data_IF_194176891402
#
_entry.id   IF_194176891402
#
_cell.length_a   1.000
_cell.length_b   1.000
_cell.length_c   1.000
_cell.angle_alpha   90.00
_cell.angle_beta   90.00
_cell.angle_gamma   90.00
#
_symmetry.space_group_name_H-M   'P 1'
#
loop_
_entity.id
_entity.type
_entity.pdbx_description
1 polymer ?
#
# COMPACT_ATOMS: atom_id res chain seq x y z
N UNK A 1 -30.42 26.45 39.02
CA UNK A 1 -30.23 25.03 38.40
C UNK A 1 -28.94 25.06 37.14
N UNK A 2 -27.44 25.33 37.50
CA UNK A 2 -26.73 26.02 36.93
C UNK A 2 -25.99 24.55 36.14
N UNK A 3 -25.68 24.51 35.14
CA UNK A 3 -25.35 23.00 34.20
C UNK A 3 -24.53 24.37 33.71
N UNK A 4 -22.85 24.45 34.22
CA UNK A 4 -21.55 24.66 33.89
C UNK A 4 -21.35 24.60 32.47
N UNK A 5 -20.54 26.05 31.98
CA UNK A 5 -20.30 26.47 30.93
C UNK A 5 -19.53 25.29 30.18
N UNK A 6 -19.75 25.60 28.73
CA UNK A 6 -19.01 24.92 27.78
C UNK A 6 -17.91 25.53 27.84
N UNK A 7 -17.05 25.48 28.55
CA UNK A 7 -15.38 26.21 28.05
C UNK A 7 -14.90 25.26 26.88
N UNK A 8 -14.69 25.89 25.71
CA UNK A 8 -14.46 25.44 24.37
C UNK A 8 -13.21 25.20 24.99
N UNK A 9 -12.27 23.90 25.11
CA UNK A 9 -11.17 23.88 25.05
C UNK A 9 -10.08 24.82 25.01
N UNK A 10 -9.66 25.47 25.81
CA UNK A 10 -8.09 26.40 25.59
C UNK A 10 -7.32 25.75 25.46
N UNK A 11 -7.24 24.23 25.46
CA UNK A 11 -6.43 23.70 25.76
C UNK A 11 -6.18 22.39 23.65
N UNK A 12 -4.97 22.42 23.49
CA UNK A 12 -4.74 21.90 21.73
C UNK A 12 -5.73 20.81 21.96
N UNK A 13 -6.25 20.57 20.84
CA UNK A 13 -6.71 19.48 19.93
C UNK A 13 -6.22 18.92 19.12
N UNK A 14 -5.66 17.45 19.84
CA UNK A 14 -5.36 16.20 18.99
C UNK A 14 -5.58 15.55 17.90
N UNK A 15 -5.61 14.91 16.77
CA UNK A 15 -6.39 14.32 15.54
C UNK A 15 -5.66 13.38 14.82
N UNK A 16 -5.76 11.71 15.41
CA UNK A 16 -4.71 11.06 15.02
C UNK A 16 -6.00 10.25 13.36
N UNK A 17 -5.37 10.10 12.25
CA UNK A 17 -5.07 9.90 11.23
C UNK A 17 -4.93 8.81 10.33
N UNK A 18 -5.11 7.72 9.90
CA UNK A 18 -4.65 6.86 9.25
C UNK A 18 -5.59 6.81 7.53
N UNK A 19 -4.82 6.63 6.66
CA UNK A 19 -4.55 6.77 5.41
C UNK A 19 -4.09 5.60 5.00
N UNK A 20 -4.94 4.54 4.31
CA UNK A 20 -4.61 3.32 3.95
C UNK A 20 -4.33 3.12 2.20
N UNK A 21 -2.74 3.13 1.59
CA UNK A 21 -2.49 3.27 0.79
C UNK A 21 -2.26 1.85 0.20
N UNK A 22 -3.51 1.32 -0.92
CA UNK A 22 -2.96 -0.04 -1.89
C UNK A 22 -1.40 -0.05 -2.34
N UNK A 23 -0.66 -0.88 -2.17
CA UNK A 23 0.07 -1.37 -2.92
C UNK A 23 0.50 -2.14 -3.78
N UNK A 24 0.47 -2.26 -4.61
CA UNK A 24 0.24 -3.46 -5.89
C UNK A 24 1.37 -4.63 -5.91
N UNK A 25 1.00 -5.48 -5.89
CA UNK A 25 2.48 -6.32 -6.57
C UNK A 25 2.83 -6.70 -7.70
N UNK A 26 4.27 -6.67 -7.94
CA UNK A 26 4.95 -7.05 -9.42
C UNK A 26 4.82 -8.40 -9.08
N UNK A 27 4.79 -8.32 -10.73
CA UNK A 27 4.67 -10.14 -11.38
C UNK A 27 5.71 -10.07 -12.13
N UNK A 28 6.78 -11.23 -11.93
CA UNK A 28 8.26 -12.05 -12.29
C UNK A 28 7.67 -13.11 -13.16
N UNK A 29 8.33 -13.58 -14.04
CA UNK A 29 8.23 -14.33 -15.05
C UNK A 29 9.72 -15.36 -14.69
N UNK A 30 9.56 -16.62 -14.49
CA UNK A 30 10.89 -17.40 -14.38
C UNK A 30 11.01 -18.68 -15.36
N UNK A 31 11.84 -19.09 -16.32
CA UNK A 31 11.62 -19.98 -16.79
C UNK A 31 12.33 -21.81 -15.67
N UNK A 32 11.04 -22.45 -16.78
CA UNK A 32 11.12 -23.99 -15.75
C UNK A 32 10.97 -25.03 -17.42
N UNK A 33 12.13 -25.80 -17.21
CA UNK A 33 12.84 -26.26 -18.10
C UNK A 33 11.88 -27.53 -18.39
N UNK A 34 11.24 -28.28 -17.50
CA UNK A 34 10.35 -28.97 -17.33
C UNK A 34 8.77 -28.55 -17.92
N UNK A 35 8.12 -27.79 -18.36
CA UNK A 35 7.05 -26.59 -19.20
C UNK A 35 7.63 -27.23 -20.31
N UNK A 36 6.42 -27.22 -21.09
CA UNK A 36 6.40 -27.29 -22.65
C UNK A 36 6.86 -25.71 -22.89
N UNK A 37 7.03 -25.47 -24.34
CA UNK A 37 7.49 -24.31 -24.65
C UNK A 37 6.41 -22.54 -24.61
N UNK A 38 5.42 -23.35 -24.60
CA UNK A 38 4.25 -22.12 -24.61
C UNK A 38 2.94 -22.86 -23.26
N UNK A 39 3.62 -23.35 -21.99
CA UNK A 39 2.45 -23.79 -21.03
C UNK A 39 3.57 -22.44 -19.85
N UNK A 40 2.59 -22.41 -19.15
CA UNK A 40 2.66 -21.40 -17.98
C UNK A 40 2.07 -21.68 -17.06
N UNK A 41 2.51 -21.71 -15.58
CA UNK A 41 2.01 -21.83 -14.48
C UNK A 41 2.15 -21.20 -13.57
N UNK A 42 0.98 -20.56 -12.65
CA UNK A 42 1.41 -19.83 -11.52
C UNK A 42 2.37 -20.44 -10.20
N UNK A 43 3.27 -20.12 -10.03
CA UNK A 43 4.09 -21.23 -8.95
C UNK A 43 3.49 -20.02 -7.55
N UNK A 44 3.58 -18.71 -7.64
CA UNK A 44 3.40 -18.36 -6.59
C UNK A 44 2.49 -17.18 -6.75
N UNK A 45 1.16 -17.22 -6.02
CA UNK A 45 0.38 -16.01 -6.53
C UNK A 45 0.61 -14.81 -5.59
N UNK A 46 0.67 -13.64 -6.09
CA UNK A 46 0.97 -12.27 -5.93
C UNK A 46 -0.35 -11.95 -4.84
N UNK A 47 0.42 -10.74 -3.34
CA UNK A 47 0.08 -10.60 -3.07
C UNK A 47 -0.07 -9.00 -2.64
N UNK A 48 -1.62 -8.08 -2.82
CA UNK A 48 -1.10 -6.27 -2.72
C UNK A 48 -0.48 -6.44 -1.43
N UNK A 49 0.44 -5.56 -1.26
CA UNK A 49 0.44 -4.91 -0.16
C UNK A 49 -0.42 -3.83 0.69
N UNK A 50 -0.13 -3.64 1.78
CA UNK A 50 -0.82 -2.25 2.27
C UNK A 50 0.07 -0.89 2.99
N UNK A 51 0.16 -0.11 2.54
CA UNK A 51 1.02 1.10 3.28
C UNK A 51 -0.23 1.92 4.16
N UNK A 52 0.09 1.85 5.36
CA UNK A 52 -0.25 2.57 6.48
C UNK A 52 0.29 3.86 6.49
N UNK A 53 -0.30 4.74 6.54
CA UNK A 53 0.18 6.22 6.43
C UNK A 53 -0.68 7.10 8.04
N UNK A 54 0.05 6.69 9.28
CA UNK A 54 -0.72 7.53 10.32
C UNK A 54 -0.04 8.78 10.45
N UNK A 55 -1.02 9.88 10.79
CA UNK A 55 -0.90 11.73 10.51
C UNK A 55 -1.30 11.68 11.90
N UNK A 56 -0.78 12.59 13.07
CA UNK A 56 -0.70 13.36 13.69
C UNK A 56 -1.30 14.54 13.95
N UNK A 57 -2.30 15.19 14.18
CA UNK A 57 -2.67 16.93 13.59
C UNK A 57 -3.11 17.64 14.81
N UNK A 58 -2.27 18.74 15.12
CA UNK A 58 -2.63 19.38 16.34
C UNK A 58 -3.47 20.71 15.66
N UNK A 59 -4.30 20.83 16.74
CA UNK A 59 -5.10 22.25 16.65
C UNK A 59 -5.39 23.16 17.97
N UNK A 60 -4.97 24.17 17.42
CA UNK A 60 -5.28 25.57 18.54
C UNK A 60 -5.84 26.38 17.98
N UNK A 61 -7.07 26.45 18.91
CA UNK A 61 -8.57 27.60 17.83
C UNK A 61 -8.62 27.50 16.70
N UNK A 62 -9.39 26.37 16.31
CA UNK A 62 -8.99 26.09 15.15
C UNK A 62 -8.20 26.14 13.80
N UNK A 63 -7.03 26.46 14.08
CA UNK A 63 -5.96 26.67 13.24
C UNK A 63 -5.01 25.20 13.37
N UNK A 64 -4.39 24.64 12.32
CA UNK A 64 -3.46 23.88 12.26
C UNK A 64 -2.28 24.24 12.70
N UNK A 65 -1.66 23.29 13.59
CA UNK A 65 -0.34 24.07 14.06
C UNK A 65 0.88 23.04 13.80
N UNK A 66 0.65 21.76 13.63
CA UNK A 66 1.69 20.45 13.37
C UNK A 66 1.35 19.19 12.97
N UNK A 67 1.84 18.95 11.47
CA UNK A 67 1.32 17.11 11.62
C UNK A 67 2.61 16.63 11.54
N UNK A 68 2.29 15.53 12.50
CA UNK A 68 3.50 14.49 12.41
C UNK A 68 3.45 13.58 11.52
N UNK A 69 3.81 12.47 10.98
CA UNK A 69 3.93 11.27 10.49
C UNK A 69 4.49 10.13 11.06
N UNK A 70 3.48 10.09 12.13
CA UNK A 70 3.65 8.22 12.22
C UNK A 70 4.22 7.41 11.81
N UNK A 71 5.42 6.48 12.47
CA UNK A 71 5.48 5.88 11.84
C UNK A 71 4.57 4.91 11.12
N UNK A 72 4.69 4.01 9.73
CA UNK A 72 3.72 3.69 9.11
C UNK A 72 3.83 2.26 9.16
N UNK A 73 2.68 1.49 9.11
CA UNK A 73 2.85 0.00 9.51
C UNK A 73 2.81 -0.05 7.75
N UNK A 74 4.06 -0.66 7.45
CA UNK A 74 4.46 -1.07 6.00
C UNK A 74 4.07 -2.50 6.16
N UNK A 75 2.53 -3.18 5.36
CA UNK A 75 2.84 -4.18 4.64
C UNK A 75 3.96 -4.38 3.30
N UNK A 76 4.16 -5.17 3.06
CA UNK A 76 5.20 -5.43 1.47
C UNK A 76 4.16 -6.09 1.09
N UNK A 77 3.92 -6.14 -0.30
CA UNK A 77 3.63 -7.09 -1.34
C UNK A 77 4.59 -8.10 -1.46
N UNK A 78 3.93 -9.30 -1.95
CA UNK A 78 4.87 -10.41 -1.89
C UNK A 78 4.49 -10.30 -3.70
N UNK A 79 5.69 -10.84 -4.42
CA UNK A 79 5.67 -10.77 -6.01
C UNK A 79 4.70 -11.59 -6.54
N UNK A 80 3.90 -11.94 -7.65
CA UNK A 80 3.75 -12.63 -8.08
C UNK A 80 4.76 -13.39 -8.90
N UNK A 81 5.03 -14.95 -9.26
CA UNK A 81 5.65 -15.82 -9.96
C UNK A 81 5.15 -16.79 -10.49
N UNK A 82 5.26 -16.69 -11.77
CA UNK A 82 4.80 -17.44 -12.90
C UNK A 82 6.05 -17.96 -13.46
N UNK A 83 5.49 -19.42 -13.74
CA UNK A 83 6.87 -19.89 -14.25
C UNK A 83 6.37 -20.65 -15.82
N UNK A 84 7.15 -20.56 -16.70
CA UNK A 84 7.00 -19.99 -18.03
C UNK A 84 7.94 -21.09 -18.82
N UNK A 85 7.86 -22.20 -19.93
CA UNK A 85 8.05 -22.57 -20.71
C UNK A 85 9.23 -21.47 -21.25
N UNK A 86 9.78 -22.65 -22.34
CA UNK A 86 11.41 -21.73 -23.23
C UNK A 86 11.42 -20.94 -24.12
N UNK A 87 9.88 -20.95 -24.30
CA UNK A 87 9.83 -19.71 -25.63
C UNK A 87 9.32 -18.52 -25.02
N UNK A 88 9.20 -18.55 -24.21
CA UNK A 88 8.74 -17.14 -23.41
C UNK A 88 9.54 -15.75 -23.28
N UNK A 89 10.84 -15.80 -23.21
CA UNK A 89 11.74 -15.00 -23.98
C UNK A 89 12.23 -13.98 -24.57
N UNK A 90 11.42 -13.94 -25.61
CA UNK A 90 11.11 -12.78 -26.19
C UNK A 90 10.62 -11.66 -25.34
N UNK A 91 11.68 -10.55 -25.48
CA UNK A 91 10.79 -9.25 -24.72
C UNK A 91 9.35 -8.94 -25.61
N UNK A 92 8.57 -8.10 -24.60
CA UNK A 92 7.83 -7.67 -25.37
C UNK A 92 7.69 -6.42 -26.09
N UNK A 93 8.04 -6.73 -27.38
CA UNK A 93 7.90 -6.30 -28.46
C UNK A 93 6.28 -5.86 -28.60
N UNK A 94 5.83 -4.69 -28.07
CA UNK A 94 4.48 -4.05 -28.47
C UNK A 94 3.54 -4.76 -29.13
N UNK A 95 2.73 -5.34 -28.76
CA UNK A 95 1.44 -5.54 -28.86
C UNK A 95 0.63 -4.82 -28.70
N UNK A 96 0.19 -3.52 -28.70
CA UNK A 96 -0.19 -2.44 -29.12
C UNK A 96 -1.72 -3.07 -29.73
N UNK A 97 -2.91 -3.15 -28.99
CA UNK A 97 -4.03 -3.25 -29.51
C UNK A 97 -4.90 -1.83 -29.22
#
# INVERSE_FOLDING_TARGET
MQLWGEQAPTGWIEIATSIARKRRFETTRVLEPTLKSDDARLALAGLDGLRIVRTRQRFRHRRRTRIEKLEPDIYYPRTEVWAVGSMDLMPPKARVF
#
